data_IF_438811320960
#
_entry.id   IF_438811320960
#
_cell.length_a   1.000
_cell.length_b   1.000
_cell.length_c   1.000
_cell.angle_alpha   90.00
_cell.angle_beta   90.00
_cell.angle_gamma   90.00
#
_symmetry.space_group_name_H-M   'P 1'
#
loop_
_entity.id
_entity.type
_entity.pdbx_description
1 polymer ?
#
# COMPACT_ATOMS: atom_id res chain seq x y z
N UNK A 1 14.78 9.82 6.27
CA UNK A 1 15.05 10.92 4.90
C UNK A 1 13.74 11.55 4.37
N UNK A 2 13.30 12.76 4.12
CA UNK A 2 12.20 13.58 3.61
C UNK A 2 11.78 12.77 2.32
N UNK A 3 10.65 11.91 2.34
CA UNK A 3 10.34 11.31 1.23
C UNK A 3 9.96 12.09 -0.42
N UNK A 4 11.12 11.90 -1.02
CA UNK A 4 10.59 13.18 -2.16
C UNK A 4 9.35 12.83 -2.28
N UNK A 5 8.74 14.03 -3.06
CA UNK A 5 7.54 14.29 -4.10
C UNK A 5 7.33 12.40 -5.13
N UNK A 6 6.16 12.04 -5.22
CA UNK A 6 6.07 11.76 -6.70
C UNK A 6 5.35 12.54 -7.97
N UNK A 7 6.67 12.39 -8.86
CA UNK A 7 6.19 13.08 -10.24
C UNK A 7 4.57 12.47 -10.53
N UNK A 8 3.70 13.34 -10.76
CA UNK A 8 2.61 13.02 -11.01
C UNK A 8 1.84 12.64 -10.19
N UNK A 9 2.18 12.31 -8.53
CA UNK A 9 1.06 12.00 -7.65
C UNK A 9 0.86 12.62 -7.08
N UNK A 10 1.51 13.70 -5.98
CA UNK A 10 1.37 14.72 -5.50
C UNK A 10 1.32 16.06 -5.59
N UNK A 11 0.99 16.93 -5.14
CA UNK A 11 1.19 18.28 -5.21
C UNK A 11 1.79 18.64 -3.85
N UNK A 12 2.48 20.04 -4.37
CA UNK A 12 3.03 20.73 -2.97
C UNK A 12 2.13 21.61 -2.50
N UNK A 13 1.18 21.83 -1.81
CA UNK A 13 0.19 22.17 -1.22
C UNK A 13 1.14 23.06 0.19
N UNK A 14 0.18 24.48 0.93
CA UNK A 14 0.79 24.83 2.15
C UNK A 14 -0.90 24.65 3.05
N UNK A 15 -0.60 23.89 3.67
CA UNK A 15 -1.62 23.34 4.85
C UNK A 15 -1.62 24.17 5.98
N UNK A 16 -2.75 24.26 6.90
CA UNK A 16 -2.76 24.59 8.20
C UNK A 16 -2.77 23.43 9.38
N UNK A 17 -2.82 23.33 9.99
CA UNK A 17 -2.80 21.73 10.62
C UNK A 17 -4.46 21.35 10.76
N UNK A 18 -5.15 22.31 11.14
CA UNK A 18 -6.86 22.17 10.55
C UNK A 18 -6.97 21.36 9.09
N UNK A 19 -6.12 21.91 8.38
CA UNK A 19 -6.41 21.37 6.79
C UNK A 19 -5.81 19.75 6.59
N UNK A 20 -5.19 19.51 7.28
CA UNK A 20 -4.03 18.36 7.39
C UNK A 20 -5.09 17.39 8.17
N UNK A 21 -5.72 18.00 9.34
CA UNK A 21 -6.72 17.03 10.20
C UNK A 21 -8.01 16.67 9.31
N UNK A 22 -8.53 17.17 8.35
CA UNK A 22 -9.27 17.31 7.45
C UNK A 22 -9.54 16.47 6.55
N UNK A 23 -8.00 16.43 5.71
CA UNK A 23 -7.43 15.20 4.62
C UNK A 23 -7.34 13.70 5.49
N UNK A 24 -6.54 13.96 6.41
CA UNK A 24 -6.23 12.74 7.71
C UNK A 24 -8.07 11.92 8.11
N UNK A 25 -8.88 12.79 8.11
CA UNK A 25 -10.10 12.37 9.49
C UNK A 25 -10.63 11.38 8.09
N UNK A 26 -11.22 12.11 6.82
CA UNK A 26 -11.32 11.08 5.80
C UNK A 26 -11.03 9.45 5.60
N UNK A 27 -9.70 9.35 6.61
CA UNK A 27 -9.49 8.08 6.02
C UNK A 27 -9.20 7.65 7.49
N UNK A 28 -9.87 8.05 8.43
CA UNK A 28 -9.88 7.32 10.45
C UNK A 28 -11.72 6.87 10.67
N UNK A 29 -11.95 5.63 10.26
CA UNK A 29 -12.92 5.07 10.58
C UNK A 29 -13.78 5.17 11.60
N UNK A 30 -13.12 5.67 12.85
CA UNK A 30 -13.50 6.24 14.52
C UNK A 30 -13.02 7.80 14.91
N UNK A 31 -13.77 8.00 15.15
CA UNK A 31 -13.74 9.44 16.43
C UNK A 31 -12.83 9.26 17.11
N UNK A 32 -11.73 8.38 17.35
CA UNK A 32 -10.62 8.17 18.20
C UNK A 32 -9.39 9.34 18.35
N UNK A 33 -9.18 9.53 17.27
CA UNK A 33 -8.22 11.04 16.79
C UNK A 33 -8.93 11.82 16.05
N UNK A 34 -8.27 13.18 17.69
CA UNK A 34 -8.80 14.44 17.54
C UNK A 34 -7.14 15.36 16.76
N UNK A 35 -8.13 15.99 16.51
CA UNK A 35 -6.89 17.36 16.07
C UNK A 35 -5.81 17.73 16.65
N UNK A 36 -6.36 17.90 17.93
CA UNK A 36 -5.38 17.94 19.18
C UNK A 36 -4.34 16.65 19.16
N UNK A 37 -4.53 15.69 19.36
CA UNK A 37 -4.30 14.28 19.04
C UNK A 37 -2.91 14.41 18.19
N UNK A 38 -3.33 15.01 16.64
CA UNK A 38 -2.92 14.70 15.53
C UNK A 38 -1.56 15.70 15.32
N UNK A 39 -2.16 17.16 15.94
CA UNK A 39 -1.16 18.33 15.87
C UNK A 39 0.01 17.70 17.23
N UNK A 40 -0.09 17.51 18.07
CA UNK A 40 0.86 17.24 19.05
C UNK A 40 1.73 16.26 18.36
N UNK A 41 1.05 15.29 17.89
CA UNK A 41 1.91 14.37 17.08
C UNK A 41 2.67 14.46 16.01
N UNK A 42 2.43 15.39 14.98
CA UNK A 42 3.36 16.17 14.26
C UNK A 42 4.27 17.15 14.72
N UNK A 43 3.78 17.79 16.47
CA UNK A 43 4.87 18.68 16.61
C UNK A 43 5.85 17.69 17.04
N UNK A 44 5.90 16.51 17.71
CA UNK A 44 6.29 15.63 18.70
C UNK A 44 7.78 14.78 17.55
N UNK A 45 6.83 14.32 16.29
CA UNK A 45 7.64 13.48 15.27
C UNK A 45 8.81 14.28 14.73
N UNK A 46 8.56 15.55 14.17
CA UNK A 46 9.51 16.38 13.31
C UNK A 46 9.75 15.86 12.35
N UNK A 47 8.96 15.18 11.59
CA UNK A 47 9.35 14.38 10.13
C UNK A 47 8.25 15.61 9.41
N UNK A 48 7.29 16.19 10.04
CA UNK A 48 6.13 16.85 9.01
C UNK A 48 6.99 17.75 8.88
N UNK A 49 7.96 18.84 8.70
CA UNK A 49 8.42 19.49 8.53
C UNK A 49 8.34 21.04 9.50
N UNK A 50 9.08 21.84 9.36
CA UNK A 50 9.29 23.66 10.32
C UNK A 50 7.47 24.03 9.68
N UNK A 51 6.88 24.70 11.15
CA UNK A 51 6.10 25.51 10.66
C UNK A 51 6.36 26.42 10.25
N UNK A 52 5.78 27.47 9.06
CA UNK A 52 5.96 28.40 8.69
C UNK A 52 4.73 29.34 8.85
N UNK A 53 4.90 30.69 8.61
CA UNK A 53 3.63 31.85 8.61
C UNK A 53 3.60 32.22 6.84
N UNK A 54 2.46 32.15 6.37
CA UNK A 54 2.72 32.30 5.05
C UNK A 54 1.46 33.78 4.79
N UNK A 55 1.46 34.46 4.01
CA UNK A 55 0.30 35.92 4.18
C UNK A 55 -0.68 35.29 2.77
N UNK A 56 -1.84 35.09 3.12
CA UNK A 56 -2.99 34.80 1.97
C UNK A 56 -4.06 35.93 1.80
N UNK A 57 -4.27 35.68 0.74
CA UNK A 57 -5.42 36.97 0.30
C UNK A 57 -6.28 37.59 0.87
N UNK A 58 -6.47 36.63 2.03
CA UNK A 58 -7.31 37.25 3.40
C UNK A 58 -6.35 37.32 4.83
N UNK A 59 -5.66 36.71 5.17
CA UNK A 59 -4.98 36.66 6.02
C UNK A 59 -3.85 35.87 6.29
N UNK A 60 -2.86 36.25 7.54
CA UNK A 60 -1.86 35.43 7.95
C UNK A 60 -1.75 33.81 8.54
N UNK A 61 -1.94 32.93 7.48
CA UNK A 61 -2.10 31.43 8.43
C UNK A 61 -0.99 30.99 8.47
N UNK A 62 -0.40 29.92 9.33
CA UNK A 62 0.17 29.12 10.15
C UNK A 62 0.42 28.02 9.57
N UNK A 63 1.04 27.33 9.10
CA UNK A 63 1.20 26.18 8.22
C UNK A 63 2.59 25.26 7.95
N UNK A 64 2.62 24.20 7.07
CA UNK A 64 3.57 23.14 7.31
C UNK A 64 3.46 23.07 5.16
N UNK A 65 4.51 23.44 4.69
CA UNK A 65 4.97 22.79 2.75
C UNK A 65 4.27 21.15 3.08
N UNK A 66 3.65 20.54 2.62
CA UNK A 66 3.65 19.25 2.17
C UNK A 66 3.15 18.35 0.89
N UNK A 67 3.82 17.50 0.45
CA UNK A 67 3.60 16.86 -1.01
C UNK A 67 2.78 15.99 -0.38
N UNK A 68 0.94 16.52 -0.98
CA UNK A 68 -0.03 15.59 -0.57
C UNK A 68 -0.54 15.06 -1.51
N UNK A 69 -0.64 13.67 -1.98
CA UNK A 69 -1.30 12.87 -3.16
C UNK A 69 -2.29 13.79 -3.49
N UNK A 70 -2.43 13.80 -4.82
CA UNK A 70 -3.19 14.68 -5.61
C UNK A 70 -4.96 13.89 -5.45
N UNK A 71 -6.34 14.88 -5.47
CA UNK A 71 -7.30 14.24 -4.80
C UNK A 71 -7.90 13.44 -5.77
N UNK A 72 -7.83 13.36 -6.85
CA UNK A 72 -8.24 11.97 -7.87
C UNK A 72 -7.89 10.80 -7.53
N UNK A 73 -6.55 10.90 -6.55
CA UNK A 73 -5.92 9.28 -5.98
C UNK A 73 -6.27 9.47 -4.94
N UNK A 74 -6.75 10.43 -4.05
CA UNK A 74 -7.50 10.31 -2.77
C UNK A 74 -8.86 9.30 -2.63
N UNK A 75 -9.65 9.54 -3.27
CA UNK A 75 -11.05 8.79 -3.11
C UNK A 75 -10.91 7.14 -2.90
N UNK A 76 -9.65 6.21 -2.54
CA UNK A 76 -9.64 5.02 -2.40
C UNK A 76 -9.51 4.90 -0.80
N UNK A 77 -11.11 5.28 -0.47
CA UNK A 77 -11.46 4.95 1.73
C UNK A 77 -11.28 3.37 1.10
N UNK A 78 -11.33 2.85 1.71
CA UNK A 78 -11.76 0.97 2.12
C UNK A 78 -12.20 1.29 3.10
N UNK A 79 -13.53 1.06 2.68
CA UNK A 79 -15.44 0.90 3.64
C UNK A 79 -14.75 0.49 5.12
N UNK A 80 -14.17 -0.16 4.84
CA UNK A 80 -13.66 -1.08 6.46
C UNK A 80 -12.46 -2.50 6.57
N UNK A 81 -11.62 -2.08 7.64
CA UNK A 81 -10.73 -3.59 7.45
C UNK A 81 -11.90 -4.66 9.02
N UNK A 82 -12.62 -3.89 9.59
CA UNK A 82 -13.94 -4.71 10.18
C UNK A 82 -14.75 -5.57 9.72
N UNK A 83 -14.98 -5.23 8.61
CA UNK A 83 -15.60 -5.90 7.50
C UNK A 83 -15.05 -7.21 6.72
N UNK A 84 -13.82 -8.38 7.30
CA UNK A 84 -13.65 -9.17 6.24
C UNK A 84 -14.59 -10.03 6.63
N UNK A 85 -15.71 -10.37 7.30
CA UNK A 85 -16.70 -10.77 6.38
C UNK A 85 -17.46 -10.68 5.22
N UNK A 86 -18.02 -8.59 5.39
CA UNK A 86 -18.19 -8.33 3.81
C UNK A 86 -17.27 -8.96 2.61
N UNK A 87 -15.83 -8.64 2.70
CA UNK A 87 -15.10 -8.65 1.66
C UNK A 87 -15.01 -9.99 1.48
N UNK A 88 -14.95 -11.33 2.42
CA UNK A 88 -15.26 -12.76 2.13
C UNK A 88 -16.42 -12.79 0.96
N UNK A 89 -17.90 -12.29 1.77
CA UNK A 89 -19.13 -12.37 1.16
C UNK A 89 -18.83 -12.22 -0.23
N UNK A 90 -18.20 -10.94 -0.67
CA UNK A 90 -18.26 -10.33 -2.20
C UNK A 90 -17.36 -11.46 -2.83
N UNK A 91 -15.63 -11.91 -2.35
CA UNK A 91 -15.04 -12.81 -2.59
C UNK A 91 -15.45 -13.95 -3.05
N UNK A 92 -16.41 -14.74 -2.39
CA UNK A 92 -17.29 -15.71 -2.79
C UNK A 92 -18.61 -15.31 -4.17
N UNK A 93 -19.06 -14.47 -3.63
CA UNK A 93 -20.05 -13.64 -4.67
C UNK A 93 -19.41 -13.68 -6.27
N UNK A 94 -18.49 -12.99 -6.01
CA UNK A 94 -17.46 -12.56 -7.55
C UNK A 94 -16.53 -13.89 -8.24
N UNK A 95 -16.59 -15.11 -7.33
CA UNK A 95 -15.53 -16.18 -7.48
C UNK A 95 -15.13 -16.39 -8.92
N UNK A 96 -17.03 -16.24 -9.54
CA UNK A 96 -16.68 -17.31 -10.83
C UNK A 96 -16.20 -16.10 -12.06
N UNK A 97 -15.87 -15.01 -11.63
CA UNK A 97 -15.86 -13.68 -12.59
C UNK A 97 -14.52 -13.10 -12.27
N UNK A 98 -14.46 -13.16 -10.97
CA UNK A 98 -13.29 -12.29 -10.32
C UNK A 98 -11.97 -13.41 -9.93
N UNK A 99 -10.56 -13.09 -10.65
CA UNK A 99 -9.84 -14.26 -10.19
C UNK A 99 -8.68 -13.22 -8.63
N UNK A 100 -9.32 -13.83 -7.67
CA UNK A 100 -8.69 -13.67 -6.34
C UNK A 100 -6.95 -13.81 -6.49
N UNK A 101 -6.11 -13.05 -6.06
CA UNK A 101 -4.74 -13.79 -6.40
C UNK A 101 -4.32 -12.67 -4.93
N UNK A 102 -3.44 -13.52 -4.09
CA UNK A 102 -2.70 -12.93 -3.16
C UNK A 102 -1.39 -12.46 -3.32
N UNK A 103 -0.54 -11.50 -2.74
CA UNK A 103 0.86 -11.29 -2.73
C UNK A 103 1.73 -10.65 -1.78
N UNK A 104 2.39 -11.88 -1.60
CA UNK A 104 2.93 -11.33 -0.18
C UNK A 104 4.70 -10.78 -0.20
N UNK A 105 4.85 -9.70 0.02
CA UNK A 105 6.28 -9.12 0.32
C UNK A 105 6.99 -8.61 1.02
N UNK A 106 8.46 -9.49 1.29
CA UNK A 106 9.43 -8.99 2.14
C UNK A 106 10.73 -7.95 1.89
N UNK A 107 10.76 -6.89 2.85
CA UNK A 107 11.94 -5.94 2.13
C UNK A 107 12.94 -6.81 2.35
N UNK A 108 14.35 -5.98 1.76
CA UNK A 108 15.72 -6.32 2.66
C UNK A 108 15.67 -5.71 3.18
N UNK A 109 15.94 -6.60 4.63
CA UNK A 109 15.94 -6.65 5.96
C UNK A 109 17.63 -6.88 6.31
N UNK A 110 18.51 -6.71 7.53
CA UNK A 110 19.24 -7.72 8.11
C UNK A 110 18.90 -9.11 8.64
N UNK A 111 17.34 -8.79 8.71
CA UNK A 111 17.02 -9.92 9.14
C UNK A 111 17.60 -11.53 8.56
N UNK A 112 17.39 -12.93 9.06
CA UNK A 112 18.22 -13.75 8.15
C UNK A 112 17.40 -14.60 7.64
N UNK A 113 17.27 -14.98 6.51
CA UNK A 113 16.27 -15.43 5.65
C UNK A 113 15.05 -16.46 6.26
N UNK A 114 15.46 -17.19 6.93
CA UNK A 114 14.33 -18.13 7.80
C UNK A 114 13.70 -17.49 8.49
N UNK A 115 13.89 -16.26 8.90
CA UNK A 115 13.22 -15.22 10.10
C UNK A 115 11.92 -14.54 8.79
N UNK A 116 12.60 -13.98 7.47
CA UNK A 116 11.87 -13.79 6.79
C UNK A 116 10.99 -14.54 5.74
N UNK A 117 11.54 -16.09 6.36
CA UNK A 117 10.33 -17.22 5.67
C UNK A 117 9.07 -17.51 6.64
N UNK A 118 9.37 -17.55 7.95
CA UNK A 118 8.38 -17.54 8.08
C UNK A 118 7.10 -16.68 8.69
N UNK A 119 7.68 -15.15 8.23
CA UNK A 119 6.96 -14.28 8.36
C UNK A 119 6.31 -14.36 6.94
N UNK A 120 6.87 -14.52 5.97
CA UNK A 120 5.76 -14.78 4.61
C UNK A 120 4.98 -15.53 4.64
N UNK A 121 5.72 -17.13 5.19
CA UNK A 121 4.40 -18.05 5.41
C UNK A 121 3.20 -17.88 6.39
N UNK A 122 3.67 -16.58 7.35
CA UNK A 122 2.09 -16.18 7.94
C UNK A 122 1.51 -15.59 7.12
N UNK A 123 1.87 -14.68 6.10
CA UNK A 123 1.71 -13.75 5.44
C UNK A 123 0.64 -14.63 4.70
N UNK A 124 1.33 -16.06 3.31
CA UNK A 124 0.67 -16.47 2.63
C UNK A 124 -0.49 -17.11 3.35
N UNK A 125 -0.67 -17.98 4.39
CA UNK A 125 -1.33 -18.68 5.23
C UNK A 125 -3.16 -17.45 5.42
N UNK A 126 -2.58 -16.29 5.85
CA UNK A 126 -3.25 -14.76 5.95
C UNK A 126 -4.28 -14.96 4.36
N UNK A 127 -3.32 -14.21 3.79
CA UNK A 127 -4.00 -14.78 2.08
C UNK A 127 -4.87 -15.82 1.71
N UNK A 128 -4.59 -17.18 1.95
CA UNK A 128 -5.40 -17.90 1.74
C UNK A 128 -6.36 -18.19 2.17
N UNK A 129 -6.09 -18.18 4.03
CA UNK A 129 -7.21 -18.76 4.72
C UNK A 129 -8.48 -17.68 4.95
N UNK A 130 -7.90 -16.37 5.27
CA UNK A 130 -8.58 -15.25 5.65
C UNK A 130 -9.35 -14.15 4.36
N UNK A 131 -8.21 -14.09 3.52
CA UNK A 131 -8.67 -13.22 2.10
C UNK A 131 -9.04 -14.36 0.64
N UNK A 132 -8.82 -15.43 1.34
CA UNK A 132 -9.75 -16.34 -0.07
C UNK A 132 -8.84 -16.27 -1.24
N UNK A 133 -7.41 -15.79 -1.28
CA UNK A 133 -7.45 -15.89 -2.60
C UNK A 133 -7.10 -17.40 -3.45
N UNK A 134 -7.42 -17.86 -4.56
CA UNK A 134 -7.20 -18.78 -5.05
C UNK A 134 -5.28 -19.25 -5.37
N UNK A 135 -4.39 -18.19 -5.78
CA UNK A 135 -3.20 -18.81 -5.47
C UNK A 135 -2.51 -17.48 -5.04
N UNK A 136 -1.70 -17.87 -4.23
CA UNK A 136 -0.52 -17.04 -3.56
C UNK A 136 1.06 -17.07 -3.62
N UNK A 137 1.03 -15.39 -4.04
CA UNK A 137 3.12 -15.32 -4.93
C UNK A 137 3.50 -14.80 -3.62
N UNK A 138 4.72 -14.89 -3.55
CA UNK A 138 5.39 -14.44 -2.53
C UNK A 138 6.85 -14.03 -3.16
N UNK A 139 7.76 -13.05 -2.69
CA UNK A 139 8.80 -12.30 -2.73
C UNK A 139 9.36 -12.12 -1.37
N UNK A 140 10.81 -12.35 -1.30
CA UNK A 140 11.80 -12.33 -0.13
C UNK A 140 12.90 -11.59 -0.66
N UNK A 141 13.06 -9.96 -0.02
CA UNK A 141 14.49 -9.59 0.17
C UNK A 141 14.14 -8.68 -1.37
N UNK A 142 13.41 -8.20 -2.06
CA UNK A 142 12.81 -7.30 -2.98
C UNK A 142 12.67 -6.03 -2.43
N UNK A 143 13.19 -4.71 -2.67
CA UNK A 143 12.96 -3.41 -2.76
C UNK A 143 11.36 -3.05 -3.36
N UNK A 144 10.69 -1.59 -2.74
CA UNK A 144 9.50 -1.19 -2.85
C UNK A 144 9.99 -0.16 -4.42
N UNK A 145 11.44 0.09 -3.93
CA UNK A 145 11.88 1.21 -5.07
C UNK A 145 12.02 0.52 -6.56
N UNK A 146 12.27 -0.93 -6.22
CA UNK A 146 12.52 -1.73 -7.56
C UNK A 146 11.40 -2.01 -8.40
N UNK A 147 11.18 -1.47 -10.20
CA UNK A 147 10.21 -2.27 -10.52
C UNK A 147 9.39 -3.49 -10.40
N UNK A 148 7.88 -3.30 -10.34
CA UNK A 148 7.01 -4.83 -9.86
C UNK A 148 8.02 -5.83 -10.94
N UNK A 149 7.92 -5.29 -12.11
CA UNK A 149 8.79 -6.24 -13.51
C UNK A 149 9.93 -6.80 -13.59
N UNK A 150 10.36 -6.26 -12.64
CA UNK A 150 12.13 -6.78 -12.47
C UNK A 150 12.50 -7.55 -11.40
N UNK A 151 11.25 -7.76 -10.39
CA UNK A 151 11.66 -8.57 -9.52
C UNK A 151 12.14 -10.11 -9.32
N UNK A 152 12.74 -10.73 -8.38
CA UNK A 152 12.44 -12.41 -8.56
C UNK A 152 13.19 -12.83 -9.78
N UNK A 153 13.77 -12.23 -11.29
CA UNK A 153 14.56 -12.61 -12.10
C UNK A 153 15.52 -13.38 -11.80
N UNK A 154 16.44 -13.53 -11.18
CA UNK A 154 17.85 -14.10 -10.91
C UNK A 154 17.52 -14.62 -9.41
N UNK A 155 15.85 -15.15 -8.73
CA UNK A 155 16.40 -15.90 -7.12
C UNK A 155 15.73 -16.72 -7.47
N UNK A 156 16.06 -17.85 -6.64
CA UNK A 156 15.71 -19.31 -6.45
C UNK A 156 14.38 -19.24 -5.85
N UNK A 157 13.43 -19.87 -6.57
CA UNK A 157 11.75 -20.58 -5.85
C UNK A 157 12.09 -20.57 -4.93
N UNK A 158 11.43 -19.97 -3.47
CA UNK A 158 11.03 -20.34 -2.14
C UNK A 158 10.22 -21.55 -2.46
N UNK A 159 10.69 -22.49 -1.20
CA UNK A 159 10.13 -23.57 -0.50
C UNK A 159 9.00 -23.45 0.31
N UNK A 160 7.79 -23.25 0.21
CA UNK A 160 6.97 -22.58 1.34
C UNK A 160 5.51 -23.07 0.82
N UNK A 161 4.71 -23.67 1.96
CA UNK A 161 3.46 -24.34 1.92
C UNK A 161 2.66 -23.26 1.27
N UNK A 162 1.47 -23.47 0.86
CA UNK A 162 0.42 -22.98 -0.38
C UNK A 162 0.76 -21.53 -0.79
N UNK A 163 2.28 -22.11 -1.50
CA UNK A 163 3.29 -20.86 -2.41
C UNK A 163 2.50 -21.42 -3.97
N UNK A 164 2.59 -20.43 -4.53
CA UNK A 164 2.08 -20.27 -6.41
C UNK A 164 3.50 -19.88 -6.71
N UNK A 165 4.34 -19.29 -6.48
CA UNK A 165 5.80 -18.98 -6.87
C UNK A 165 5.65 -17.64 -6.64
N UNK A 166 6.83 -17.10 -7.52
CA UNK A 166 7.53 -15.80 -7.11
C UNK A 166 7.08 -14.26 -7.96
N UNK A 167 7.52 -13.22 -8.27
CA UNK A 167 6.60 -12.03 -9.03
C UNK A 167 6.73 -12.75 -10.34
N UNK A 168 7.67 -13.41 -10.56
CA UNK A 168 7.71 -13.39 -12.32
C UNK A 168 6.18 -14.33 -12.66
N UNK A 169 6.06 -15.30 -11.54
CA UNK A 169 5.09 -16.48 -11.94
C UNK A 169 3.57 -15.54 -11.47
N UNK A 170 3.05 -14.71 -10.65
CA UNK A 170 2.29 -14.18 -10.84
C UNK A 170 2.10 -13.45 -11.89
N UNK A 171 3.05 -12.43 -12.41
CA UNK A 171 2.49 -11.71 -13.57
C UNK A 171 2.56 -12.32 -14.86
N UNK A 172 3.07 -14.13 -15.18
CA UNK A 172 2.58 -14.71 -15.95
C UNK A 172 1.10 -14.98 -15.87
N UNK A 173 0.95 -15.12 -14.48
CA UNK A 173 -0.86 -15.46 -14.31
C UNK A 173 -1.92 -14.85 -14.55
N UNK A 174 -1.33 -13.24 -13.73
CA UNK A 174 -2.18 -12.35 -14.25
C UNK A 174 -1.89 -11.95 -15.80
N UNK A 175 -1.26 -12.07 -16.62
CA UNK A 175 -1.23 -11.66 -18.07
C UNK A 175 -1.93 -12.84 -18.77
N UNK A 176 -2.07 -14.00 -18.30
CA UNK A 176 -2.29 -15.24 -18.89
C UNK A 176 -4.27 -15.69 -18.57
N UNK A 177 -4.70 -14.81 -17.39
CA UNK A 177 -5.91 -14.94 -16.92
C UNK A 177 -7.17 -14.73 -18.12
N UNK A 178 -7.81 -15.03 -17.95
CA UNK A 178 -9.09 -14.87 -18.85
C UNK A 178 -9.97 -14.20 -17.87
N UNK A 179 -9.81 -14.43 -16.56
CA UNK A 179 -10.64 -13.46 -15.46
C UNK A 179 -10.32 -12.39 -15.49
N UNK A 180 -11.20 -11.48 -14.97
CA UNK A 180 -11.03 -9.92 -14.67
C UNK A 180 -9.52 -10.57 -12.89
N UNK A 181 -8.76 -9.65 -12.46
CA UNK A 181 -7.77 -9.96 -11.45
C UNK A 181 -8.08 -9.05 -10.49
N UNK A 182 -8.10 -9.39 -9.28
CA UNK A 182 -8.07 -8.77 -8.25
C UNK A 182 -7.16 -8.95 -7.29
N UNK A 183 -5.88 -8.50 -7.16
CA UNK A 183 -4.39 -8.33 -7.02
C UNK A 183 -4.85 -8.03 -4.88
N UNK A 184 -4.44 -8.65 -4.24
CA UNK A 184 -4.31 -8.31 -2.33
C UNK A 184 -3.06 -8.64 -2.18
N UNK A 185 -2.49 -7.49 -1.70
CA UNK A 185 -1.30 -7.66 -1.10
C UNK A 185 -1.36 -7.32 0.13
N UNK A 186 -0.30 -8.65 0.84
CA UNK A 186 0.46 -7.76 2.03
C UNK A 186 2.11 -7.58 1.93
N UNK A 187 2.08 -6.07 2.05
CA UNK A 187 3.19 -5.24 2.47
C UNK A 187 3.56 -3.94 3.43
N UNK A 188 4.53 -3.80 3.87
CA UNK A 188 5.01 -3.26 4.97
C UNK A 188 5.28 -1.70 4.16
N UNK A 189 5.83 -1.58 3.38
CA UNK A 189 6.65 -0.55 2.42
C UNK A 189 5.84 -0.16 1.03
N UNK A 190 4.91 -0.66 0.71
CA UNK A 190 3.97 -0.48 -0.31
C UNK A 190 3.92 -1.50 -1.38
N UNK A 191 3.46 -2.31 -1.88
CA UNK A 191 3.31 -2.88 -3.28
C UNK A 191 4.39 -2.30 -4.13
N UNK A 192 4.60 -0.89 -4.32
CA UNK A 192 5.54 -0.04 -5.04
C UNK A 192 5.80 1.23 -4.66
N UNK A 193 7.00 2.02 -4.93
CA UNK A 193 6.61 3.50 -4.70
C UNK A 193 6.25 4.35 -5.97
N UNK A 194 6.25 3.51 -6.69
CA UNK A 194 6.44 4.13 -8.38
C UNK A 194 5.19 3.80 -8.75
N UNK A 195 4.11 4.86 -9.17
CA UNK A 195 2.52 4.54 -9.12
C UNK A 195 2.45 3.81 -10.92
N UNK A 196 3.75 4.47 -12.37
CA UNK A 196 3.89 3.89 -12.81
C UNK A 196 3.95 2.48 -13.50
N UNK A 197 4.19 1.91 -12.21
CA UNK A 197 4.55 0.50 -12.24
C UNK A 197 3.31 -0.16 -12.12
N UNK A 198 2.16 0.29 -11.10
CA UNK A 198 1.10 -0.31 -11.32
C UNK A 198 -0.08 -0.29 -12.55
N UNK A 199 0.56 0.75 -13.49
CA UNK A 199 -0.39 0.89 -14.81
C UNK A 199 0.07 -0.23 -15.40
N UNK A 200 1.78 -0.38 -15.28
CA UNK A 200 2.27 -1.27 -16.36
C UNK A 200 2.31 -2.78 -15.73
N UNK A 201 1.84 -2.73 -15.05
CA UNK A 201 1.65 -4.26 -14.07
C UNK A 201 0.33 -4.90 -14.51
N UNK A 202 -0.91 -4.26 -14.89
CA UNK A 202 -1.66 -4.50 -15.28
C UNK A 202 -1.95 -4.31 -17.14
N UNK A 203 -1.56 -4.80 -18.28
CA UNK A 203 -1.70 -4.65 -19.34
C UNK A 203 -2.85 -4.55 -19.64
N UNK A 204 -3.76 -3.20 -20.19
CA UNK A 204 -5.05 -2.75 -20.49
C UNK A 204 -5.69 -3.32 -21.61
#
# INVERSE_FOLDING_TARGET
MPKQPIPGVTDIMFLSEQEVYEIVEQYMQNDTLKQEDLTEWMSKDGSWGPAKRKQTKKNRKRGRLYNVVKLEYRDFTWADISHIHQFRAMVKATHSSIYTIGYARKSPTPETLSAKEKTVSLQIYKLKTKLLCEDVFASIGTSAFDPIASRDYDRPELNLDDYSGNTQTMIQKITKSERKVRLVTIDYHGLTTNVDDLHHLFPS
#
